data_IF_958386854414
#
_entry.id   IF_958386854414
#
_cell.length_a   1.000
_cell.length_b   1.000
_cell.length_c   1.000
_cell.angle_alpha   90.00
_cell.angle_beta   90.00
_cell.angle_gamma   90.00
#
_symmetry.space_group_name_H-M   'P 1'
#
loop_
_entity.id
_entity.type
_entity.pdbx_description
1 polymer ?
#
# COMPACT_ATOMS: atom_id res chain seq x y z
N UNK A 1 -1.01 -8.65 9.05
CA UNK A 1 -0.40 -9.74 8.43
C UNK A 1 -2.08 -10.16 7.67
N UNK A 2 -2.03 -10.26 5.94
CA UNK A 2 -3.29 -10.41 5.42
C UNK A 2 -3.94 -12.17 5.44
N UNK A 3 -4.88 -12.40 5.82
CA UNK A 3 -5.68 -13.79 5.89
C UNK A 3 -6.61 -13.63 4.72
N UNK A 4 -6.85 -14.93 4.64
CA UNK A 4 -8.01 -15.35 3.48
C UNK A 4 -8.90 -14.48 2.76
N UNK A 5 -9.39 -14.25 4.13
CA UNK A 5 -10.98 -13.15 3.36
C UNK A 5 -10.39 -11.86 2.79
N UNK A 6 -9.31 -11.09 3.41
CA UNK A 6 -8.89 -9.98 2.93
C UNK A 6 -7.95 -9.82 1.51
N UNK A 7 -7.49 -11.40 1.43
CA UNK A 7 -6.22 -11.94 0.14
C UNK A 7 -7.49 -11.78 -1.19
N UNK A 8 -8.69 -12.52 -0.96
CA UNK A 8 -9.61 -12.50 -2.23
C UNK A 8 -10.40 -11.14 -2.36
N UNK A 9 -10.75 -10.64 -1.31
CA UNK A 9 -11.21 -9.33 -1.78
C UNK A 9 -10.07 -8.00 -2.23
N UNK A 10 -8.91 -8.07 -2.30
CA UNK A 10 -7.82 -7.02 -2.17
C UNK A 10 -7.07 -8.12 -3.41
N UNK A 11 -7.40 -9.44 -3.72
CA UNK A 11 -6.69 -10.36 -5.06
C UNK A 11 -7.47 -9.57 -6.62
N UNK A 12 -8.48 -8.90 -6.68
CA UNK A 12 -9.25 -8.60 -7.80
C UNK A 12 -8.76 -7.38 -8.79
N UNK A 13 -8.00 -6.18 -7.83
CA UNK A 13 -7.10 -5.08 -7.58
C UNK A 13 -5.50 -5.51 -7.50
N UNK A 14 -5.47 -6.04 -6.42
CA UNK A 14 -4.08 -6.41 -6.59
C UNK A 14 -3.38 -5.12 -5.84
N UNK A 15 -2.09 -5.54 -5.35
CA UNK A 15 -1.18 -3.99 -4.79
C UNK A 15 -0.67 -2.70 -5.95
N UNK A 16 -1.48 -1.52 -5.74
CA UNK A 16 -1.49 -0.64 -6.35
C UNK A 16 -0.22 0.28 -6.83
N UNK A 17 0.74 -0.26 -5.86
CA UNK A 17 1.95 0.45 -5.83
C UNK A 17 2.87 -0.73 -7.00
N UNK A 18 2.97 -2.31 -6.28
CA UNK A 18 3.90 -2.48 -7.50
C UNK A 18 3.08 -3.56 -8.29
N UNK A 19 1.85 -3.39 -8.62
CA UNK A 19 1.30 -4.16 -9.52
C UNK A 19 1.20 -5.59 -9.73
N UNK A 20 1.43 -6.40 -8.20
CA UNK A 20 1.33 -7.36 -8.01
C UNK A 20 0.31 -7.75 -6.90
N UNK A 21 -0.34 -9.47 -7.47
CA UNK A 21 -1.46 -10.07 -6.36
C UNK A 21 -0.80 -9.89 -4.33
N UNK A 22 -1.56 -10.09 -3.83
CA UNK A 22 -1.58 -10.21 -2.53
C UNK A 22 -1.08 -11.77 -2.87
N UNK A 23 -0.31 -12.10 -1.21
CA UNK A 23 -0.66 -13.44 -0.92
C UNK A 23 -0.14 -13.91 0.83
N UNK A 24 -0.98 -15.09 0.58
CA UNK A 24 -1.31 -15.14 1.60
C UNK A 24 0.29 -15.38 2.73
N UNK A 25 0.69 -14.44 3.98
CA UNK A 25 1.68 -13.92 4.30
C UNK A 25 2.19 -12.69 4.67
N UNK A 26 1.65 -11.88 2.87
CA UNK A 26 2.03 -11.15 3.09
C UNK A 26 1.99 -9.60 3.87
N UNK A 27 3.07 -8.93 4.16
CA UNK A 27 2.52 -7.71 5.27
C UNK A 27 2.57 -6.60 3.96
N UNK A 28 1.28 -6.12 4.40
CA UNK A 28 0.35 -5.18 3.98
C UNK A 28 0.29 -3.57 4.97
N UNK A 29 0.42 -2.90 4.55
CA UNK A 29 -0.21 -1.74 4.99
C UNK A 29 -0.87 -0.56 4.41
N UNK A 30 -2.24 0.17 5.16
CA UNK A 30 -2.68 1.26 4.83
C UNK A 30 -2.24 2.44 3.80
N UNK A 31 -2.01 2.80 3.13
CA UNK A 31 -0.80 3.64 2.69
C UNK A 31 -2.13 4.64 1.81
N UNK A 32 -1.62 6.40 1.54
CA UNK A 32 -1.63 7.07 0.67
C UNK A 32 -0.84 7.31 -0.25
N UNK A 33 -1.73 7.61 -1.67
CA UNK A 33 -0.89 7.59 -2.88
C UNK A 33 -1.48 8.49 -4.36
N UNK A 34 -1.22 8.42 -5.19
CA UNK A 34 -1.56 9.10 -6.16
C UNK A 34 -2.70 8.25 -6.97
N UNK A 35 -3.50 8.07 -6.15
CA UNK A 35 -4.77 6.86 -6.43
C UNK A 35 -6.20 7.65 -6.60
N UNK A 36 -7.25 6.95 -7.14
CA UNK A 36 -8.35 7.75 -6.83
C UNK A 36 -9.18 6.66 -5.81
N UNK A 37 -9.62 7.29 -4.87
CA UNK A 37 -10.62 6.64 -3.63
C UNK A 37 -9.76 6.62 -2.43
N UNK A 38 -8.76 7.38 -2.27
CA UNK A 38 -8.09 7.54 -1.27
C UNK A 38 -7.01 6.59 -0.59
N UNK A 39 -6.56 5.73 0.76
CA UNK A 39 -5.55 5.46 0.82
C UNK A 39 -5.72 3.88 0.11
N UNK A 40 -5.15 3.17 0.07
CA UNK A 40 -5.20 1.28 -0.57
C UNK A 40 -3.72 0.86 0.31
N UNK A 41 -4.40 -0.98 0.48
CA UNK A 41 -3.54 -1.61 1.02
C UNK A 41 -2.45 -1.72 -0.08
N UNK A 42 -1.25 -1.99 0.39
CA UNK A 42 0.38 -1.85 -0.22
C UNK A 42 0.87 -2.81 0.52
N UNK A 43 1.46 -3.55 -0.38
CA UNK A 43 3.11 -4.41 0.11
C UNK A 43 3.62 -3.19 1.02
N UNK A 44 4.24 -3.76 2.00
CA UNK A 44 5.04 -3.24 3.43
C UNK A 44 6.14 -2.29 2.85
N UNK A 45 6.78 -2.83 1.47
CA UNK A 45 8.27 -2.43 1.06
C UNK A 45 7.50 -1.48 0.01
N UNK A 46 6.99 -1.25 -0.45
CA UNK A 46 6.36 -0.12 -1.03
C UNK A 46 6.04 0.81 -0.20
N UNK A 47 5.70 1.14 0.99
CA UNK A 47 5.79 2.43 1.62
C UNK A 47 6.54 2.88 2.73
N UNK A 48 6.50 3.85 2.72
CA UNK A 48 7.42 4.89 4.00
C UNK A 48 6.48 5.27 4.92
N UNK A 49 6.55 5.45 5.98
CA UNK A 49 5.92 5.63 7.65
C UNK A 49 6.65 7.28 7.41
N UNK A 50 5.62 7.81 7.51
CA UNK A 50 5.94 9.72 7.23
C UNK A 50 5.61 10.12 8.40
N UNK A 51 6.56 10.17 9.43
CA UNK A 51 6.74 10.71 10.92
C UNK A 51 5.37 11.46 11.16
N UNK A 52 5.30 12.95 10.33
CA UNK A 52 4.95 13.74 10.21
C UNK A 52 3.50 13.69 10.09
N UNK A 53 2.52 13.25 9.18
CA UNK A 53 1.25 12.85 9.02
C UNK A 53 0.98 11.13 9.68
N UNK A 54 1.84 10.60 10.55
CA UNK A 54 2.01 9.46 11.29
C UNK A 54 1.16 8.52 10.56
N UNK A 55 1.59 8.53 9.01
CA UNK A 55 0.75 7.86 8.06
C UNK A 55 1.47 7.19 6.93
N UNK A 56 1.26 5.75 6.59
CA UNK A 56 2.37 5.35 5.53
C UNK A 56 1.77 6.18 4.21
N UNK A 57 3.01 6.35 3.33
CA UNK A 57 2.14 6.96 1.99
C UNK A 57 3.47 5.83 1.11
N UNK A 58 2.59 5.79 -0.37
CA UNK A 58 3.60 4.99 -1.18
C UNK A 58 4.91 5.96 -1.84
N UNK A 59 5.95 4.98 -1.27
CA UNK A 59 7.15 5.55 -1.62
C UNK A 59 7.48 6.35 -2.72
N UNK A 60 6.69 5.99 -3.59
CA UNK A 60 6.99 6.93 -5.08
C UNK A 60 6.71 8.03 -4.95
N UNK A 61 5.34 8.11 -4.23
CA UNK A 61 4.57 9.74 -4.08
C UNK A 61 5.21 10.59 -3.06
N UNK A 62 5.58 10.00 -2.17
CA UNK A 62 6.85 10.24 -0.62
C UNK A 62 8.22 10.61 -1.64
N UNK A 63 8.91 9.97 -2.28
CA UNK A 63 10.11 10.83 -2.92
C UNK A 63 9.90 11.37 -3.71
N UNK A 64 8.62 11.81 -4.83
CA UNK A 64 8.09 12.97 -5.41
C UNK A 64 7.75 14.38 -5.09
N UNK A 65 7.26 13.77 -3.72
CA UNK A 65 7.07 15.01 -3.01
C UNK A 65 8.28 15.77 -1.74
N UNK A 66 9.53 14.91 -2.23
CA UNK A 66 10.66 15.21 -1.45
C UNK A 66 11.45 16.69 -1.88
N UNK A 67 11.12 17.20 -2.99
CA UNK A 67 11.20 18.55 -3.42
C UNK A 67 11.85 19.46 -2.64
#
# INVERSE_FOLDING_TARGET
>A
MLDLEKVNSLNAEGCPACGKKFSLGDTVVLAGGAWEGGAKYIHESEAVYDPKTRFYMERRCYEAGLK
#
